data_IF_774524146136
#
_entry.id   IF_774524146136
#
_cell.length_a   1.000
_cell.length_b   1.000
_cell.length_c   1.000
_cell.angle_alpha   90.00
_cell.angle_beta   90.00
_cell.angle_gamma   90.00
#
_symmetry.space_group_name_H-M   'P 1'
#
loop_
_entity.id
_entity.type
_entity.pdbx_description
1 polymer ?
#
# COMPACT_ATOMS: atom_id res chain seq x y z
N UNK A 1 -1.72 26.98 -8.71
CA UNK A 1 -2.19 25.51 -8.93
C UNK A 1 -3.10 25.56 -7.57
N UNK A 2 -4.11 26.14 -7.29
CA UNK A 2 -4.66 26.38 -6.24
C UNK A 2 -5.06 24.82 -6.14
N UNK A 3 -4.81 24.16 -4.98
CA UNK A 3 -5.19 22.95 -4.16
C UNK A 3 -6.78 23.06 -4.75
N UNK A 4 -7.56 22.64 -5.30
CA UNK A 4 -8.87 22.60 -5.55
C UNK A 4 -9.27 21.24 -3.75
N UNK A 5 -10.08 21.83 -3.19
CA UNK A 5 -10.95 20.82 -2.15
C UNK A 5 -11.12 19.46 -3.10
N UNK A 6 -10.33 18.85 -2.44
CA UNK A 6 -10.51 17.48 -2.87
C UNK A 6 -12.11 17.00 -2.53
N UNK A 7 -12.59 16.71 -3.80
CA UNK A 7 -13.99 16.07 -3.62
C UNK A 7 -14.15 15.33 -2.51
N UNK A 8 -15.61 15.33 -1.40
CA UNK A 8 -15.79 14.22 -0.26
C UNK A 8 -15.64 13.13 -0.80
N UNK A 9 -16.88 12.60 -1.80
CA UNK A 9 -17.18 11.48 -2.49
C UNK A 9 -15.79 11.34 -3.13
N UNK A 10 -14.74 11.91 -3.51
CA UNK A 10 -13.58 10.92 -4.16
C UNK A 10 -12.69 10.71 -3.45
N UNK A 11 -12.68 11.07 -2.06
CA UNK A 11 -11.63 11.08 -0.96
C UNK A 11 -12.23 9.68 -0.32
N UNK A 12 -14.04 9.71 0.25
CA UNK A 12 -14.54 8.91 0.71
C UNK A 12 -13.90 7.22 -0.48
N UNK A 13 -14.25 7.47 -1.19
CA UNK A 13 -14.45 6.18 -2.63
C UNK A 13 -12.96 5.75 -2.43
N UNK A 14 -11.27 6.54 -2.29
CA UNK A 14 -10.16 6.60 -2.21
C UNK A 14 -9.90 5.55 -0.91
N UNK A 15 -10.28 6.47 0.17
CA UNK A 15 -10.37 5.52 1.49
C UNK A 15 -10.90 4.03 1.72
N UNK A 16 -12.30 3.78 1.01
CA UNK A 16 -12.64 2.52 1.36
C UNK A 16 -11.90 1.44 -0.07
N UNK A 17 -11.80 1.56 -1.22
CA UNK A 17 -10.69 0.74 -1.97
C UNK A 17 -9.66 0.78 -1.32
N UNK A 18 -8.81 1.77 -0.67
CA UNK A 18 -7.67 1.48 -0.06
C UNK A 18 -7.61 0.54 0.78
N UNK A 19 -8.31 0.50 1.96
CA UNK A 19 -8.66 -0.56 3.04
C UNK A 19 -9.43 -1.67 2.62
N UNK A 20 -9.93 -1.68 1.36
CA UNK A 20 -9.92 -2.92 0.66
C UNK A 20 -9.06 -3.99 0.32
N UNK A 21 -7.96 -2.77 -0.43
CA UNK A 21 -6.67 -3.27 -0.88
C UNK A 21 -5.88 -3.82 0.13
N UNK A 22 -5.51 -3.23 1.48
CA UNK A 22 -4.59 -3.56 2.33
C UNK A 22 -5.33 -4.50 3.02
N UNK A 23 -6.73 -4.59 3.30
CA UNK A 23 -6.83 -6.22 3.82
C UNK A 23 -6.85 -7.21 2.98
N UNK A 24 -6.86 -7.49 1.53
CA UNK A 24 -6.14 -8.42 0.55
C UNK A 24 -4.88 -8.41 0.69
N UNK A 25 -4.30 -7.37 0.68
CA UNK A 25 -2.47 -7.55 0.82
C UNK A 25 -2.30 -8.18 2.02
N UNK A 26 -3.16 -7.95 3.00
CA UNK A 26 -2.96 -8.18 4.57
C UNK A 26 -2.62 -10.11 4.38
N UNK A 27 -3.93 -10.56 4.14
CA UNK A 27 -4.29 -11.96 4.21
C UNK A 27 -3.39 -12.28 3.15
N UNK A 28 -3.08 -11.63 2.04
CA UNK A 28 -2.13 -12.30 0.73
C UNK A 28 -0.89 -12.49 1.60
N UNK A 29 -0.10 -11.91 2.11
CA UNK A 29 1.64 -11.66 2.84
C UNK A 29 0.98 -12.70 3.73
N UNK A 30 -0.22 -12.99 4.84
CA UNK A 30 -0.45 -14.15 5.85
C UNK A 30 0.02 -15.48 4.55
N UNK A 31 -0.67 -15.83 3.44
CA UNK A 31 -0.51 -16.58 2.88
C UNK A 31 0.76 -16.84 2.23
N UNK A 32 1.09 -16.07 1.95
CA UNK A 32 2.77 -15.95 1.54
C UNK A 32 3.63 -16.43 2.70
N UNK A 33 3.57 -16.14 3.47
CA UNK A 33 4.71 -16.99 4.85
C UNK A 33 3.96 -18.20 5.07
N UNK A 34 2.82 -19.01 4.73
CA UNK A 34 2.84 -20.43 4.88
C UNK A 34 3.06 -21.06 3.78
N UNK A 35 3.75 -20.57 2.74
CA UNK A 35 3.38 -21.37 1.10
C UNK A 35 4.69 -20.71 0.43
N UNK A 36 6.23 -21.48 0.14
CA UNK A 36 6.95 -20.71 -0.11
C UNK A 36 6.94 -19.93 -1.26
N UNK A 37 6.95 -18.82 -1.36
CA UNK A 37 7.21 -18.08 -2.78
C UNK A 37 6.29 -18.08 -3.91
N UNK A 38 4.92 -18.37 -3.75
CA UNK A 38 3.64 -18.20 -4.78
C UNK A 38 4.17 -16.99 -5.36
N UNK A 39 4.32 -17.24 -6.86
CA UNK A 39 4.50 -16.01 -8.01
C UNK A 39 3.11 -15.11 -7.84
N UNK A 40 2.13 -16.04 -7.76
CA UNK A 40 0.44 -15.61 -7.63
C UNK A 40 0.04 -14.57 -6.90
N UNK A 41 0.86 -15.21 -5.46
CA UNK A 41 0.77 -14.35 -4.29
C UNK A 41 0.91 -13.06 -4.55
N UNK A 42 2.17 -12.95 -4.69
CA UNK A 42 3.22 -11.95 -4.99
C UNK A 42 2.81 -10.81 -6.16
N UNK A 43 2.24 -11.21 -7.05
CA UNK A 43 1.42 -10.58 -8.11
C UNK A 43 0.36 -9.54 -7.91
N UNK A 44 -0.80 -10.68 -6.65
CA UNK A 44 -1.48 -10.05 -6.17
C UNK A 44 -1.39 -8.68 -5.33
N UNK A 45 -0.26 -8.97 -4.23
CA UNK A 45 0.06 -7.97 -3.05
C UNK A 45 0.38 -6.72 -3.93
N UNK A 46 1.10 -7.00 -5.21
CA UNK A 46 2.00 -6.05 -5.99
C UNK A 46 1.29 -4.98 -7.38
N UNK A 47 -0.14 -5.76 -7.10
CA UNK A 47 -1.30 -5.08 -8.13
C UNK A 47 -1.96 -4.66 -7.07
N UNK A 48 -2.16 -4.79 -5.76
CA UNK A 48 -3.22 -3.81 -4.93
C UNK A 48 -2.36 -2.89 -4.32
N UNK A 49 -0.81 -3.07 -3.96
CA UNK A 49 0.08 -1.57 -3.35
C UNK A 49 0.40 -0.50 -4.97
N UNK A 50 0.02 -1.47 -6.35
CA UNK A 50 0.19 -0.14 -7.31
C UNK A 50 -0.91 0.11 -7.76
N UNK A 51 -2.40 -0.10 -6.99
CA UNK A 51 -3.50 0.70 -7.34
C UNK A 51 -3.45 1.63 -6.21
N UNK A 52 -3.06 1.31 -4.86
CA UNK A 52 -2.72 2.62 -3.75
C UNK A 52 -2.24 3.40 -4.05
N UNK A 53 -0.81 2.99 -4.89
CA UNK A 53 0.31 4.25 -5.34
C UNK A 53 -0.55 5.20 -6.78
N UNK A 54 -0.84 4.16 -7.52
CA UNK A 54 -2.06 5.32 -9.12
C UNK A 54 -2.77 6.24 -8.02
N UNK A 55 -3.44 5.62 -7.29
CA UNK A 55 -4.32 6.63 -6.89
C UNK A 55 -4.38 7.67 -5.99
N UNK A 56 -2.68 7.81 -5.19
CA UNK A 56 -2.22 8.73 -4.36
C UNK A 56 -2.07 9.70 -5.57
N UNK A 57 -1.92 9.70 -6.97
CA UNK A 57 -1.12 10.24 -7.76
C UNK A 57 -2.13 11.39 -8.17
N UNK A 58 -3.63 11.53 -8.17
CA UNK A 58 -4.57 12.98 -7.93
C UNK A 58 -4.97 13.10 -6.97
N UNK A 59 -4.34 12.82 -5.56
CA UNK A 59 -4.07 13.24 -4.36
C UNK A 59 -3.41 13.82 -3.64
N UNK A 60 -3.43 15.01 -2.76
CA UNK A 60 -2.24 15.11 -2.46
C UNK A 60 -1.54 14.95 -0.78
N UNK A 61 -1.10 13.45 -1.51
CA UNK A 61 -0.66 12.47 -0.41
C UNK A 61 0.53 12.03 -0.19
N UNK A 62 1.74 13.21 -0.47
CA UNK A 62 3.60 12.61 -0.58
C UNK A 62 3.45 11.39 0.48
N UNK A 63 3.52 11.42 1.58
CA UNK A 63 3.76 10.18 1.98
C UNK A 63 2.90 9.10 1.81
N UNK A 64 1.95 9.05 1.41
CA UNK A 64 1.10 7.58 1.25
C UNK A 64 2.07 7.35 0.13
N UNK A 65 2.19 7.82 -1.01
CA UNK A 65 2.51 7.72 -2.23
C UNK A 65 4.30 7.19 -2.14
N UNK A 66 4.93 7.58 -1.36
CA UNK A 66 6.60 7.20 -0.88
C UNK A 66 6.59 6.13 -0.15
N UNK A 67 5.16 5.93 0.45
CA UNK A 67 5.53 4.54 1.28
C UNK A 67 4.94 3.03 0.21
N UNK A 68 4.10 3.85 -0.93
CA UNK A 68 3.25 2.66 -1.18
C UNK A 68 4.43 2.09 -2.68
N UNK A 69 5.24 3.25 -2.73
CA UNK A 69 6.23 2.99 -4.26
C UNK A 69 7.41 2.87 -3.42
N UNK A 70 7.40 2.45 -2.33
CA UNK A 70 9.08 1.68 -1.72
C UNK A 70 8.78 0.13 -1.23
N UNK A 71 7.55 -0.29 -1.01
CA UNK A 71 6.54 -1.18 -0.87
C UNK A 71 6.48 -2.03 -2.43
N UNK A 72 6.42 -1.07 -3.53
CA UNK A 72 6.04 -1.29 -4.64
C UNK A 72 7.65 -2.11 -4.94
N UNK A 73 8.75 -1.31 -5.12
CA UNK A 73 9.70 -1.70 -5.86
C UNK A 73 10.33 -2.63 -4.77
N UNK A 74 10.40 -3.60 -3.63
CA UNK A 74 10.50 -4.67 -2.94
C UNK A 74 10.00 -5.56 -3.42
N UNK A 75 8.42 -5.15 -3.97
CA UNK A 75 7.51 -6.41 -4.25
C UNK A 75 8.15 -6.67 -5.98
N UNK A 76 8.43 -5.84 -6.64
CA UNK A 76 9.14 -6.00 -7.68
C UNK A 76 10.60 -6.64 -7.88
N UNK A 77 11.43 -6.32 -6.94
CA UNK A 77 12.50 -7.14 -6.83
C UNK A 77 11.98 -8.37 -6.24
N UNK A 78 11.20 -8.87 -5.32
CA UNK A 78 10.79 -10.06 -5.30
C UNK A 78 10.48 -10.94 -6.78
N UNK A 79 9.82 -9.99 -7.46
CA UNK A 79 8.48 -10.79 -8.50
C UNK A 79 9.89 -11.09 -9.94
N UNK A 80 10.92 -10.08 -9.71
CA UNK A 80 12.30 -10.01 -10.60
C UNK A 80 13.19 -11.59 -10.16
N UNK A 81 13.00 -11.52 -9.14
CA UNK A 81 13.56 -13.03 -8.42
C UNK A 81 15.04 -12.36 -8.25
N UNK A 82 15.53 -10.75 -8.37
CA UNK A 82 16.24 -9.86 -8.14
C UNK A 82 16.64 -10.47 -5.98
N UNK A 83 15.92 -10.57 -5.45
CA UNK A 83 15.24 -10.80 -4.15
C UNK A 83 14.90 -12.15 -3.63
N UNK A 84 15.06 -12.81 -2.04
CA UNK A 84 14.84 -14.19 -1.85
C UNK A 84 14.13 -13.66 -1.13
N UNK A 85 12.30 -14.28 -1.01
CA UNK A 85 11.42 -14.27 0.07
C UNK A 85 12.28 -14.68 1.40
N UNK A 86 12.63 -14.03 2.52
CA UNK A 86 12.56 -14.17 3.97
C UNK A 86 11.59 -13.21 4.95
N UNK A 87 12.09 -14.05 6.09
CA UNK A 87 11.35 -13.06 7.18
C UNK A 87 11.70 -11.82 7.52
N UNK A 88 12.79 -11.12 6.84
CA UNK A 88 12.90 -9.27 7.23
C UNK A 88 11.75 -8.83 6.38
N UNK A 89 12.10 -9.48 4.84
CA UNK A 89 11.27 -8.87 3.86
C UNK A 89 9.70 -9.26 4.55
N UNK A 90 9.64 -10.12 4.96
CA UNK A 90 7.64 -10.46 4.78
C UNK A 90 7.55 -9.11 6.26
N UNK A 91 8.30 -9.28 7.13
CA UNK A 91 8.01 -7.79 8.19
C UNK A 91 8.61 -6.37 7.97
N UNK A 92 9.01 -6.10 6.63
CA UNK A 92 9.29 -5.15 6.32
C UNK A 92 7.94 -4.97 5.06
N UNK A 93 7.29 -5.84 4.48
CA UNK A 93 5.78 -6.08 4.25
C UNK A 93 5.02 -5.15 5.29
N UNK A 94 4.82 -6.06 5.60
CA UNK A 94 3.47 -5.92 6.93
C UNK A 94 3.81 -4.65 7.59
N UNK A 95 4.86 -4.01 7.89
CA UNK A 95 5.35 -2.32 8.57
C UNK A 95 5.19 -1.78 7.95
N UNK A 96 4.50 -2.14 6.37
CA UNK A 96 4.87 -0.54 5.30
C UNK A 96 2.94 -0.96 5.29
N UNK A 97 2.71 -1.83 5.38
CA UNK A 97 1.22 -1.92 5.23
C UNK A 97 0.27 -0.88 6.81
N UNK A 98 1.44 -1.76 7.79
CA UNK A 98 0.79 -0.99 8.79
C UNK A 98 0.78 0.88 8.61
N UNK A 99 1.77 1.21 8.33
CA UNK A 99 2.32 2.77 7.87
C UNK A 99 1.49 3.14 7.19
N UNK A 100 0.64 2.26 5.98
CA UNK A 100 0.29 3.05 4.95
C UNK A 100 -1.73 3.13 5.63
N UNK A 101 -1.53 2.22 6.56
CA UNK A 101 -3.16 2.14 6.99
C UNK A 101 -3.36 3.36 8.54
N UNK A 102 -1.72 3.49 8.60
CA UNK A 102 -1.76 4.80 9.62
C UNK A 102 -2.13 6.03 8.99
N UNK A 103 -1.54 6.18 8.01
CA UNK A 103 -1.55 7.64 6.80
C UNK A 103 -3.32 7.53 6.52
N UNK A 104 -3.71 6.35 6.17
CA UNK A 104 -5.11 6.60 5.75
C UNK A 104 -6.17 6.78 6.85
N UNK A 105 -5.75 6.51 8.10
CA UNK A 105 -6.47 6.70 9.31
C UNK A 105 -6.11 8.02 9.81
N UNK A 106 -5.19 8.67 9.47
CA UNK A 106 -4.82 10.36 9.56
C UNK A 106 -5.54 11.01 8.48
N UNK A 107 -5.68 10.71 7.39
CA UNK A 107 -6.56 11.52 5.89
C UNK A 107 -7.92 11.60 6.46
N UNK A 108 -8.25 10.16 6.85
CA UNK A 108 -9.84 9.74 6.81
C UNK A 108 -10.35 10.77 8.30
N UNK A 109 -9.64 11.30 9.49
CA UNK A 109 -9.58 11.63 10.49
C UNK A 109 -9.95 13.31 10.28
N UNK A 110 -9.00 13.66 9.18
CA UNK A 110 -8.39 15.06 9.16
C UNK A 110 -8.11 15.58 8.39
N UNK A 111 -8.14 14.95 7.00
CA UNK A 111 -8.19 15.32 5.78
C UNK A 111 -6.68 15.46 5.42
N UNK A 112 -5.54 14.80 6.71
CA UNK A 112 -4.11 15.16 6.37
C UNK A 112 -3.00 13.70 6.59
N UNK A 113 -1.82 13.44 6.28
CA UNK A 113 -1.40 12.42 6.67
C UNK A 113 -0.75 12.49 7.59
N UNK A 114 -1.04 13.46 8.67
CA UNK A 114 -0.17 13.74 9.91
C UNK A 114 1.28 12.96 10.04
N UNK A 115 1.71 12.93 10.97
CA UNK A 115 2.99 12.79 11.32
C UNK A 115 3.34 11.21 11.46
N UNK A 116 4.59 10.32 11.05
CA UNK A 116 4.82 8.87 11.06
C UNK A 116 5.72 9.15 12.41
#
# INVERSE_FOLDING_TARGET
MALGEIDEDDLKAFLVESYENLNQVERDIIDLEKTSTDGEILVRIYRAIHTIKGNCGFLPFPKLESVAHASENLLGYLREGKLDLNPNIVSALLQSIDTIRQLLSNIEASGNEGEL
#
